data_IF_976002987566
#
_entry.id   IF_976002987566
#
_cell.length_a   1.000
_cell.length_b   1.000
_cell.length_c   1.000
_cell.angle_alpha   90.00
_cell.angle_beta   90.00
_cell.angle_gamma   90.00
#
_symmetry.space_group_name_H-M   'P 1'
#
loop_
_entity.id
_entity.type
_entity.pdbx_description
1 polymer ?
#
# COMPACT_ATOMS: atom_id res chain seq x y z
N UNK A 1 35.70 24.53 -29.72
CA UNK A 1 34.87 24.13 -29.71
C UNK A 1 34.10 25.03 -28.49
N UNK A 2 32.91 25.58 -29.11
CA UNK A 2 32.32 26.68 -27.94
C UNK A 2 31.15 25.11 -26.92
N UNK A 3 31.37 26.15 -25.76
CA UNK A 3 31.10 25.03 -24.87
C UNK A 3 29.10 25.40 -24.71
N UNK A 4 28.25 24.27 -25.63
CA UNK A 4 27.15 24.65 -25.21
C UNK A 4 27.04 23.42 -24.02
N UNK A 5 26.37 23.80 -22.90
CA UNK A 5 25.89 22.79 -21.98
C UNK A 5 24.37 21.87 -22.02
N UNK A 6 24.47 20.97 -22.16
CA UNK A 6 22.67 20.47 -22.20
C UNK A 6 22.23 20.35 -21.05
N UNK A 7 20.50 20.46 -21.24
CA UNK A 7 20.09 20.45 -20.35
C UNK A 7 18.84 19.18 -20.56
N UNK A 8 19.51 17.73 -19.52
CA UNK A 8 18.83 17.03 -19.85
C UNK A 8 17.52 16.76 -19.12
N UNK A 9 16.15 16.32 -19.71
CA UNK A 9 15.00 16.00 -18.54
C UNK A 9 15.62 15.04 -17.34
N UNK A 10 15.34 15.15 -16.28
CA UNK A 10 15.86 14.76 -15.12
C UNK A 10 14.78 13.86 -14.59
N UNK A 11 15.32 12.69 -13.65
CA UNK A 11 14.94 11.51 -13.07
C UNK A 11 13.88 11.80 -12.26
N UNK A 12 12.41 12.22 -12.04
CA UNK A 12 11.40 11.98 -11.02
C UNK A 12 11.44 11.35 -10.22
N UNK A 13 10.79 10.01 -10.64
CA UNK A 13 10.75 8.82 -9.89
C UNK A 13 11.92 7.65 -10.44
N UNK A 14 11.57 6.43 -9.43
CA UNK A 14 12.96 5.66 -10.15
C UNK A 14 12.22 4.53 -11.11
N UNK A 15 10.84 4.61 -11.61
CA UNK A 15 10.46 3.80 -12.58
C UNK A 15 9.55 4.76 -13.69
N UNK A 16 10.17 6.06 -13.83
CA UNK A 16 9.93 7.01 -14.89
C UNK A 16 10.73 7.13 -16.10
N UNK A 17 9.81 6.64 -17.31
CA UNK A 17 10.43 6.58 -18.34
C UNK A 17 10.76 7.50 -19.31
N UNK A 18 9.59 8.15 -19.20
CA UNK A 18 9.12 9.16 -20.16
C UNK A 18 8.07 10.54 -19.15
N UNK A 19 8.77 11.97 -19.78
CA UNK A 19 7.51 12.62 -19.31
C UNK A 19 6.82 13.86 -19.93
N UNK A 20 5.98 14.43 -19.75
CA UNK A 20 5.71 15.47 -20.73
C UNK A 20 5.89 16.80 -20.08
N UNK A 21 6.47 17.67 -21.27
CA UNK A 21 7.26 18.96 -20.66
C UNK A 21 5.53 20.02 -20.48
N UNK A 22 5.52 20.11 -19.26
CA UNK A 22 3.94 20.85 -19.19
C UNK A 22 4.14 22.29 -19.64
N UNK A 23 5.37 23.03 -18.81
CA UNK A 23 5.44 24.37 -19.35
C UNK A 23 7.29 24.76 -19.25
N UNK A 24 7.45 26.01 -19.81
CA UNK A 24 8.88 25.99 -19.93
C UNK A 24 8.67 27.61 -19.25
N UNK A 25 9.37 27.98 -18.42
CA UNK A 25 9.27 29.18 -17.01
C UNK A 25 10.48 30.02 -17.60
N UNK A 26 10.94 30.31 -18.90
CA UNK A 26 12.28 30.96 -19.54
C UNK A 26 11.56 31.25 -21.07
N UNK A 27 11.96 31.96 -21.34
CA UNK A 27 12.04 32.39 -23.03
C UNK A 27 12.76 32.14 -24.11
N UNK A 28 13.06 31.46 -25.37
CA UNK A 28 14.07 31.08 -26.29
C UNK A 28 14.98 32.57 -26.12
N UNK A 29 16.19 32.40 -26.17
CA UNK A 29 17.11 33.50 -26.34
C UNK A 29 17.16 34.57 -24.64
N UNK A 30 16.44 33.90 -24.00
CA UNK A 30 16.66 34.45 -22.56
C UNK A 30 18.05 33.81 -21.55
N UNK A 31 18.50 34.76 -20.79
CA UNK A 31 19.64 34.54 -19.80
C UNK A 31 19.49 33.72 -18.66
N UNK A 32 19.65 32.31 -18.27
CA UNK A 32 19.38 31.81 -17.17
C UNK A 32 20.37 31.21 -16.58
N UNK A 33 20.61 31.02 -15.19
CA UNK A 33 21.84 31.42 -14.24
C UNK A 33 21.67 29.77 -13.67
N UNK A 34 22.55 29.22 -13.39
CA UNK A 34 22.74 27.84 -12.65
C UNK A 34 22.04 27.44 -11.67
N UNK A 35 21.41 26.34 -11.56
CA UNK A 35 19.98 26.23 -10.43
C UNK A 35 18.69 26.98 -10.56
N UNK A 36 18.42 27.73 -11.39
CA UNK A 36 17.71 28.78 -11.34
C UNK A 36 16.25 27.57 -12.61
N UNK A 37 14.79 27.69 -12.07
CA UNK A 37 13.72 26.90 -13.06
C UNK A 37 13.54 27.08 -13.83
N UNK A 38 13.92 26.32 -14.87
CA UNK A 38 13.46 26.63 -16.68
C UNK A 38 12.20 26.50 -17.21
N UNK A 39 11.97 24.81 -16.62
CA UNK A 39 10.44 24.43 -16.73
C UNK A 39 10.15 23.57 -15.96
N UNK A 40 8.71 23.19 -16.48
CA UNK A 40 8.01 22.21 -15.33
C UNK A 40 7.79 21.13 -16.22
N UNK A 41 8.23 20.15 -15.67
CA UNK A 41 7.58 18.36 -16.38
C UNK A 41 6.51 17.71 -15.54
N UNK A 42 5.69 17.04 -15.89
CA UNK A 42 5.29 16.14 -15.44
C UNK A 42 4.80 14.86 -16.11
N UNK A 43 4.41 13.59 -14.96
CA UNK A 43 4.16 12.37 -15.44
C UNK A 43 2.81 11.95 -14.78
N UNK A 44 2.58 10.85 -14.85
CA UNK A 44 1.32 9.84 -14.72
C UNK A 44 1.24 10.32 -12.80
N UNK A 45 2.44 10.05 -12.39
CA UNK A 45 2.43 10.23 -11.40
C UNK A 45 2.76 11.64 -10.11
N UNK A 46 3.40 12.61 -10.76
CA UNK A 46 4.14 13.63 -10.00
C UNK A 46 4.29 14.86 -10.84
N UNK A 47 4.43 16.32 -10.76
CA UNK A 47 4.80 17.31 -11.35
C UNK A 47 5.55 18.00 -10.79
N UNK A 48 7.14 17.84 -11.60
CA UNK A 48 8.46 18.26 -11.02
C UNK A 48 9.13 19.69 -12.16
N UNK A 49 10.29 19.89 -11.13
CA UNK A 49 10.87 21.59 -11.59
C UNK A 49 11.90 20.69 -12.42
N UNK A 50 12.32 21.54 -13.26
CA UNK A 50 13.98 21.69 -14.38
C UNK A 50 14.49 22.51 -14.02
N UNK A 51 15.73 22.29 -13.50
CA UNK A 51 16.81 23.11 -12.86
C UNK A 51 17.74 23.62 -13.91
N UNK A 52 18.38 24.26 -14.10
CA UNK A 52 19.58 25.14 -15.01
C UNK A 52 20.50 24.09 -14.76
N UNK A 53 21.85 23.63 -15.63
CA UNK A 53 22.92 22.95 -14.60
C UNK A 53 23.86 23.93 -15.32
N UNK A 54 24.05 24.98 -15.83
CA UNK A 54 24.77 26.18 -15.91
C UNK A 54 23.93 27.23 -16.38
N UNK A 55 24.77 28.19 -16.53
CA UNK A 55 24.72 29.78 -16.58
C UNK A 55 24.89 29.74 -18.50
N UNK A 56 23.66 30.25 -19.17
CA UNK A 56 23.76 30.68 -20.47
C UNK A 56 22.48 31.20 -21.14
N UNK A 57 22.70 31.29 -22.03
CA UNK A 57 21.25 31.94 -22.78
C UNK A 57 20.59 30.30 -23.61
N UNK A 58 19.28 30.42 -23.12
CA UNK A 58 18.59 29.47 -23.18
C UNK A 58 18.02 28.82 -24.73
N UNK A 59 18.38 27.72 -25.77
CA UNK A 59 17.97 27.63 -26.50
C UNK A 59 17.01 26.26 -26.29
N UNK A 60 15.99 26.29 -26.45
CA UNK A 60 14.56 25.32 -26.42
C UNK A 60 14.70 24.14 -27.38
N UNK A 61 14.62 22.66 -27.17
CA UNK A 61 14.54 21.68 -28.21
C UNK A 61 13.35 20.95 -28.17
N UNK A 62 12.78 21.17 -27.22
CA UNK A 62 11.48 20.36 -26.71
C UNK A 62 10.11 21.21 -26.70
N UNK A 63 9.13 21.42 -27.04
CA UNK A 63 8.24 21.88 -26.93
C UNK A 63 7.21 22.05 -25.61
N UNK A 64 6.27 22.76 -25.66
CA UNK A 64 5.82 22.34 -23.95
C UNK A 64 4.42 21.69 -24.75
N UNK A 65 3.99 20.73 -23.92
CA UNK A 65 3.47 19.55 -24.56
C UNK A 65 3.73 17.94 -25.10
N UNK A 66 5.45 17.78 -25.72
CA UNK A 66 5.74 17.02 -25.96
C UNK A 66 6.03 16.08 -24.62
N UNK A 67 5.78 14.63 -25.13
CA UNK A 67 6.63 13.57 -24.45
C UNK A 67 8.14 13.49 -24.60
N UNK A 68 8.69 13.33 -23.80
CA UNK A 68 10.46 13.44 -23.73
C UNK A 68 10.83 11.98 -22.45
N UNK A 69 11.68 11.33 -23.27
CA UNK A 69 12.44 10.41 -22.53
C UNK A 69 13.45 10.95 -20.88
N UNK A 70 13.39 10.57 -20.08
CA UNK A 70 14.63 10.70 -19.37
C UNK A 70 15.92 10.49 -19.37
N UNK A 71 16.80 11.91 -19.23
CA UNK A 71 17.76 11.95 -19.53
C UNK A 71 18.08 12.45 -20.83
N UNK A 72 17.10 12.41 -21.85
CA UNK A 72 17.00 13.07 -23.14
C UNK A 72 17.22 14.62 -22.85
N UNK A 73 18.13 15.17 -24.19
CA UNK A 73 18.46 16.43 -23.79
C UNK A 73 17.13 17.43 -24.45
N UNK A 74 16.38 18.32 -23.72
CA UNK A 74 15.50 19.27 -24.40
C UNK A 74 15.79 20.38 -24.36
N UNK A 75 16.75 20.92 -23.90
CA UNK A 75 17.66 22.24 -24.19
C UNK A 75 18.97 22.29 -24.01
N UNK A 76 19.46 23.61 -24.99
CA UNK A 76 21.20 23.59 -24.64
C UNK A 76 20.89 24.92 -23.79
N UNK A 77 22.27 25.16 -22.98
CA UNK A 77 23.09 26.27 -22.86
C UNK A 77 23.88 27.05 -23.09
N UNK A 78 24.06 27.86 -23.97
CA UNK A 78 25.30 28.90 -24.55
C UNK A 78 25.95 30.09 -23.91
N UNK A 79 27.06 30.20 -24.11
CA UNK A 79 27.42 31.66 -23.89
C UNK A 79 27.41 32.55 -24.38
N UNK A 80 26.57 32.72 -25.84
CA UNK A 80 25.94 33.67 -26.66
C UNK A 80 24.51 33.15 -27.30
N UNK A 81 23.79 34.13 -27.49
CA UNK A 81 22.26 33.77 -27.90
C UNK A 81 22.13 33.09 -29.40
N UNK A 82 21.20 32.35 -28.95
CA UNK A 82 20.72 31.13 -29.73
C UNK A 82 20.79 30.68 -31.95
N UNK A 83 21.97 30.80 -31.80
CA UNK A 83 21.96 30.17 -33.36
C UNK A 83 21.81 29.11 -33.74
N UNK A 84 20.59 29.25 -34.62
CA UNK A 84 20.02 27.55 -35.22
C UNK A 84 20.93 26.30 -35.70
N UNK A 85 21.44 27.61 -36.64
CA UNK A 85 22.89 25.71 -37.46
C UNK A 85 23.74 25.80 -36.63
N UNK A 86 24.35 26.43 -35.55
CA UNK A 86 25.29 26.47 -34.43
C UNK A 86 25.15 24.98 -33.57
N UNK A 87 23.81 25.33 -32.97
CA UNK A 87 22.50 24.30 -32.77
C UNK A 87 22.46 23.14 -33.20
N UNK A 88 22.30 23.19 -34.64
CA UNK A 88 22.14 21.78 -35.33
C UNK A 88 23.39 21.14 -35.49
N UNK A 89 24.33 22.16 -35.95
CA UNK A 89 25.75 21.46 -36.09
C UNK A 89 26.30 20.74 -34.65
N UNK A 90 26.25 21.17 -33.47
CA UNK A 90 26.70 20.88 -32.05
C UNK A 90 25.64 19.57 -32.16
N UNK A 91 24.04 19.33 -32.29
CA UNK A 91 23.12 17.68 -32.26
C UNK A 91 23.98 16.97 -33.47
N UNK A 92 24.31 17.44 -34.38
CA UNK A 92 25.05 16.72 -35.50
C UNK A 92 26.49 16.10 -34.82
N UNK A 93 27.42 16.57 -34.15
CA UNK A 93 28.49 16.54 -33.72
C UNK A 93 28.30 15.18 -32.63
N UNK A 94 27.09 15.31 -31.73
CA UNK A 94 27.18 14.76 -30.36
C UNK A 94 26.31 13.53 -30.90
N UNK A 95 25.41 13.79 -31.66
CA UNK A 95 24.78 12.18 -32.67
C UNK A 95 25.84 11.25 -33.13
N UNK A 96 26.96 12.17 -34.12
CA UNK A 96 28.17 11.30 -34.66
C UNK A 96 29.59 10.15 -33.56
N UNK A 97 29.04 10.72 -32.00
CA UNK A 97 29.76 10.35 -31.17
C UNK A 97 29.00 9.38 -30.68
N UNK A 98 28.00 8.90 -30.64
CA UNK A 98 27.97 7.20 -30.29
C UNK A 98 28.27 6.62 -30.93
N UNK A 99 28.66 5.19 -30.32
CA UNK A 99 29.33 3.91 -30.32
C UNK A 99 28.49 3.37 -31.42
N UNK A 100 28.61 2.85 -32.95
CA UNK A 100 27.20 1.89 -33.31
C UNK A 100 26.65 1.09 -32.63
N UNK A 101 25.40 0.88 -32.26
CA UNK A 101 24.48 0.32 -31.59
C UNK A 101 25.52 -1.37 -31.55
N UNK A 102 25.73 -1.34 -29.94
CA UNK A 102 26.56 -2.64 -29.57
C UNK A 102 25.95 -3.58 -30.33
N UNK A 103 26.89 -4.82 -30.84
CA UNK A 103 26.57 -5.61 -31.39
C UNK A 103 25.95 -7.38 -30.31
N UNK A 104 24.87 -6.94 -29.91
CA UNK A 104 24.10 -7.66 -28.89
C UNK A 104 23.04 -8.47 -29.39
N UNK A 105 22.46 -9.71 -29.73
CA UNK A 105 21.88 -10.20 -30.73
C UNK A 105 20.03 -10.16 -29.85
N UNK A 106 20.20 -9.11 -28.91
CA UNK A 106 18.74 -8.48 -28.61
C UNK A 106 18.44 -7.49 -28.08
N UNK A 107 17.13 -7.15 -27.98
CA UNK A 107 17.17 -5.41 -27.53
C UNK A 107 17.14 -5.17 -26.09
N UNK A 108 17.27 -3.92 -25.79
CA UNK A 108 17.66 -3.45 -24.47
C UNK A 108 16.40 -3.60 -23.31
N UNK A 109 14.95 -3.76 -24.40
CA UNK A 109 13.73 -4.37 -23.42
C UNK A 109 13.80 -5.55 -23.24
N UNK A 110 14.30 -6.61 -23.88
CA UNK A 110 14.52 -8.04 -23.94
C UNK A 110 15.47 -8.21 -22.41
N UNK A 111 16.66 -7.54 -22.27
CA UNK A 111 17.55 -7.83 -21.57
C UNK A 111 16.97 -7.16 -20.10
N UNK A 112 16.62 -6.20 -20.14
CA UNK A 112 16.25 -5.53 -18.92
C UNK A 112 14.55 -6.73 -18.43
N UNK A 113 13.89 -7.24 -19.47
CA UNK A 113 12.91 -8.01 -18.71
C UNK A 113 13.79 -9.54 -18.71
N UNK A 114 14.69 -9.75 -19.19
CA UNK A 114 15.57 -11.25 -18.60
C UNK A 114 15.74 -11.00 -17.15
N UNK A 115 16.49 -9.51 -16.56
CA UNK A 115 17.51 -9.08 -15.73
C UNK A 115 16.20 -9.34 -14.56
N UNK A 116 15.29 -8.90 -14.59
CA UNK A 116 13.93 -8.76 -13.69
C UNK A 116 13.42 -10.02 -13.46
N UNK A 117 13.93 -11.10 -13.94
CA UNK A 117 13.16 -12.50 -13.96
C UNK A 117 14.28 -13.63 -13.55
N UNK A 118 15.65 -12.83 -13.72
CA UNK A 118 16.53 -14.21 -13.29
C UNK A 118 16.87 -14.87 -14.42
N UNK A 119 16.70 -14.25 -15.70
CA UNK A 119 16.41 -15.41 -16.90
C UNK A 119 17.98 -14.74 -17.38
N UNK A 120 18.59 -15.49 -17.65
CA UNK A 120 19.93 -16.06 -18.89
C UNK A 120 19.13 -15.31 -19.92
N UNK A 121 19.45 -14.14 -20.88
CA UNK A 121 18.57 -13.83 -22.03
C UNK A 121 19.11 -14.82 -22.88
N UNK A 122 20.60 -15.23 -22.98
CA UNK A 122 21.49 -16.11 -24.11
C UNK A 122 20.67 -17.25 -24.55
N UNK A 123 19.91 -17.34 -23.38
CA UNK A 123 19.08 -18.85 -23.67
C UNK A 123 17.62 -19.09 -24.18
N UNK A 124 17.29 -17.48 -24.79
CA UNK A 124 15.41 -17.01 -24.83
C UNK A 124 15.84 -17.04 -26.39
N UNK A 125 15.14 -18.31 -27.07
CA UNK A 125 14.91 -18.30 -28.77
C UNK A 125 14.66 -17.27 -29.18
N UNK A 126 14.98 -16.71 -30.16
CA UNK A 126 14.06 -15.48 -31.17
C UNK A 126 13.77 -15.89 -31.90
N UNK A 127 12.75 -15.39 -32.35
CA UNK A 127 11.63 -15.69 -33.65
C UNK A 127 12.28 -14.50 -34.59
N UNK A 128 13.09 -13.91 -34.81
CA UNK A 128 13.62 -12.79 -35.88
C UNK A 128 15.04 -12.98 -35.78
N UNK A 129 16.13 -11.57 -36.58
CA UNK A 129 17.32 -11.61 -36.11
C UNK A 129 17.84 -11.01 -34.94
N UNK A 130 17.23 -10.89 -33.86
CA UNK A 130 17.38 -10.76 -32.44
C UNK A 130 16.10 -10.82 -31.88
N UNK A 131 16.59 -11.26 -30.30
CA UNK A 131 15.10 -11.49 -28.70
C UNK A 131 15.28 -10.27 -28.47
N UNK A 132 13.72 -10.42 -28.87
CA UNK A 132 12.57 -9.17 -28.68
C UNK A 132 12.23 -9.40 -27.14
N UNK A 133 11.39 -8.62 -26.81
CA UNK A 133 10.63 -8.55 -25.25
C UNK A 133 9.41 -9.26 -25.28
N UNK A 134 9.15 -9.59 -26.41
CA UNK A 134 8.33 -10.60 -26.85
C UNK A 134 8.72 -11.83 -26.69
N UNK A 135 9.55 -12.10 -27.47
CA UNK A 135 10.54 -13.78 -26.86
C UNK A 135 10.82 -14.13 -25.66
N UNK A 136 10.93 -13.15 -24.98
CA UNK A 136 11.64 -13.59 -23.71
C UNK A 136 10.01 -13.75 -22.63
N UNK A 137 9.17 -12.86 -23.09
CA UNK A 137 7.94 -13.20 -22.35
C UNK A 137 6.85 -14.17 -22.95
N UNK A 138 7.51 -14.69 -23.63
CA UNK A 138 7.05 -15.97 -24.47
C UNK A 138 7.88 -17.28 -23.77
N UNK A 139 9.29 -17.26 -23.51
CA UNK A 139 10.22 -17.99 -23.03
C UNK A 139 9.34 -17.88 -21.23
N UNK A 140 9.92 -17.30 -20.69
CA UNK A 140 9.13 -17.12 -19.33
C UNK A 140 7.55 -17.81 -19.23
N UNK A 141 6.47 -17.68 -19.94
CA UNK A 141 5.63 -18.21 -20.18
C UNK A 141 5.37 -19.78 -20.63
N UNK A 142 6.56 -20.19 -21.40
CA UNK A 142 6.52 -21.52 -21.91
C UNK A 142 7.57 -22.38 -20.64
N UNK A 143 8.51 -21.71 -19.93
CA UNK A 143 9.00 -22.24 -18.74
C UNK A 143 8.46 -22.33 -17.87
N UNK A 144 7.56 -21.40 -17.34
CA UNK A 144 6.05 -21.38 -16.59
C UNK A 144 5.60 -22.60 -17.08
N UNK A 145 4.69 -23.34 -18.17
CA UNK A 145 4.40 -24.98 -18.47
C UNK A 145 4.75 -25.70 -18.95
N UNK A 146 6.66 -25.76 -18.96
CA UNK A 146 7.50 -26.75 -18.45
C UNK A 146 8.17 -26.90 -17.55
N UNK A 147 7.99 -26.21 -16.38
CA UNK A 147 8.22 -26.42 -15.01
C UNK A 147 6.88 -26.81 -14.51
N UNK A 148 6.56 -28.23 -14.94
CA UNK A 148 5.63 -28.98 -14.34
C UNK A 148 5.75 -28.83 -12.73
N UNK A 149 4.58 -28.11 -11.94
CA UNK A 149 4.34 -28.36 -10.57
C UNK A 149 4.30 -29.82 -10.62
N UNK A 150 4.80 -30.46 -9.45
CA UNK A 150 4.58 -31.58 -8.98
C UNK A 150 3.02 -31.60 -8.18
N UNK A 151 2.26 -31.81 -9.19
CA UNK A 151 0.90 -32.46 -9.02
C UNK A 151 1.09 -33.62 -7.54
N UNK A 152 1.40 -33.14 -6.95
CA UNK A 152 1.29 -33.87 -5.50
C UNK A 152 -0.30 -34.61 -5.43
N UNK A 153 -0.56 -35.77 -5.96
CA UNK A 153 -1.50 -36.53 -5.19
C UNK A 153 -1.78 -36.01 -4.43
N UNK A 154 -3.13 -36.09 -3.74
CA UNK A 154 -2.95 -35.48 -1.98
C UNK A 154 -2.25 -36.52 -1.68
N UNK A 155 -1.62 -36.35 -0.77
CA UNK A 155 -0.47 -37.20 0.31
C UNK A 155 -2.01 -37.09 0.77
N UNK A 156 -2.12 -38.13 1.51
CA UNK A 156 -3.25 -38.02 3.35
C UNK A 156 -1.52 -37.09 4.06
N UNK A 157 -2.09 -35.76 3.92
CA UNK A 157 -0.99 -35.36 4.73
C UNK A 157 -1.85 -35.39 6.02
N UNK A 158 -0.98 -36.24 7.16
CA UNK A 158 -0.42 -35.85 8.41
C UNK A 158 -0.15 -34.58 8.45
N UNK A 159 -0.44 -33.74 8.57
CA UNK A 159 0.25 -32.05 8.88
C UNK A 159 -0.09 -32.40 10.16
N UNK A 160 0.60 -31.26 10.83
CA UNK A 160 1.02 -31.46 12.47
C UNK A 160 0.19 -30.40 12.80
N UNK A 161 0.02 -29.52 11.76
CA UNK A 161 -0.41 -28.17 11.85
C UNK A 161 -2.04 -28.68 12.12
N UNK A 162 -2.50 -28.27 13.52
CA UNK A 162 -4.11 -28.04 13.66
C UNK A 162 -4.56 -27.28 12.96
N UNK A 163 -4.78 -27.78 11.52
CA UNK A 163 -6.13 -27.41 10.76
C UNK A 163 -7.00 -26.64 11.52
N UNK A 164 -6.97 -25.74 12.52
CA UNK A 164 -8.71 -25.33 13.54
C UNK A 164 -10.14 -25.69 12.42
N UNK A 165 -9.39 -25.45 10.82
CA UNK A 165 -10.86 -25.31 10.43
C UNK A 165 -10.73 -25.50 9.22
N UNK A 166 -10.62 -26.79 8.69
CA UNK A 166 -10.66 -27.51 7.70
C UNK A 166 -11.43 -26.84 6.10
N UNK A 167 -11.26 -27.29 5.46
CA UNK A 167 -12.10 -26.34 4.45
C UNK A 167 -13.09 -26.86 4.11
N UNK A 168 -14.13 -27.72 4.52
CA UNK A 168 -15.44 -28.05 5.03
C UNK A 168 -16.00 -27.66 5.88
N UNK A 169 -15.78 -27.13 6.81
CA UNK A 169 -16.28 -26.63 8.16
C UNK A 169 -16.40 -24.82 7.96
N UNK A 170 -17.95 -24.26 8.16
CA UNK A 170 -17.62 -22.76 8.66
C UNK A 170 -17.93 -22.51 10.21
N UNK A 171 -16.39 -21.71 10.68
CA UNK A 171 -16.41 -21.43 12.06
C UNK A 171 -17.66 -20.29 12.05
N UNK A 172 -18.23 -20.33 13.40
CA UNK A 172 -19.74 -19.79 13.53
C UNK A 172 -19.46 -19.26 14.85
N UNK A 173 -19.18 -17.63 14.59
CA UNK A 173 -19.23 -16.70 15.24
C UNK A 173 -20.40 -16.27 16.10
N UNK A 174 -19.83 -15.71 17.39
CA UNK A 174 -20.63 -15.21 18.17
C UNK A 174 -20.11 -13.25 18.48
N UNK A 175 -20.85 -12.60 17.87
CA UNK A 175 -20.63 -11.01 17.68
C UNK A 175 -21.04 -10.61 19.15
N UNK A 176 -20.18 -9.85 19.71
CA UNK A 176 -20.22 -8.87 20.75
C UNK A 176 -20.35 -7.78 20.52
N UNK A 177 -21.52 -6.83 20.68
CA UNK A 177 -22.23 -5.63 20.42
C UNK A 177 -23.12 -5.72 19.10
N UNK A 178 -24.23 -5.52 19.26
CA UNK A 178 -25.52 -4.97 18.07
C UNK A 178 -25.42 -3.64 17.60
N UNK A 179 -24.27 -3.18 17.50
CA UNK A 179 -24.92 -1.70 16.50
C UNK A 179 -24.51 -1.63 15.90
N UNK A 180 -23.90 -0.72 14.63
CA UNK A 180 -23.46 -0.38 13.13
C UNK A 180 -22.05 -1.45 12.64
N UNK A 181 -20.92 -1.54 14.43
CA UNK A 181 -19.82 -2.11 14.02
C UNK A 181 -20.46 -3.77 13.59
N UNK A 182 -21.82 -4.38 14.43
CA UNK A 182 -22.21 -5.69 14.00
C UNK A 182 -22.43 -5.78 12.64
N UNK A 183 -23.15 -4.75 11.84
CA UNK A 183 -23.47 -4.61 10.63
C UNK A 183 -22.32 -4.66 9.42
N UNK A 184 -21.01 -4.06 9.88
CA UNK A 184 -19.75 -4.17 8.78
C UNK A 184 -19.15 -5.46 9.40
N UNK A 185 -18.89 -6.26 10.36
CA UNK A 185 -18.63 -7.59 10.37
C UNK A 185 -19.10 -8.70 9.56
N UNK A 186 -20.53 -8.52 9.63
CA UNK A 186 -21.84 -9.62 8.99
C UNK A 186 -21.43 -8.84 7.48
N UNK A 187 -20.85 -7.58 6.99
CA UNK A 187 -20.91 -7.53 5.40
C UNK A 187 -19.72 -8.29 5.32
N UNK A 188 -18.87 -8.16 5.95
CA UNK A 188 -17.51 -8.70 5.54
C UNK A 188 -17.55 -9.96 5.57
N UNK A 189 -18.42 -10.59 6.48
CA UNK A 189 -18.67 -12.26 7.15
C UNK A 189 -19.12 -12.50 5.64
N UNK A 190 -20.09 -11.90 4.79
CA UNK A 190 -20.80 -12.63 3.66
C UNK A 190 -19.65 -12.63 2.24
N UNK A 191 -18.50 -12.18 2.71
CA UNK A 191 -17.50 -12.25 1.68
C UNK A 191 -16.61 -13.54 1.77
N UNK A 192 -16.65 -14.30 3.27
CA UNK A 192 -15.67 -15.17 3.76
C UNK A 192 -16.25 -16.52 3.89
N UNK A 193 -16.32 -17.30 2.84
CA UNK A 193 -16.78 -18.66 3.21
C UNK A 193 -17.16 -19.54 3.96
N UNK A 194 -15.55 -19.23 5.04
CA UNK A 194 -15.39 -20.45 6.01
C UNK A 194 -15.98 -19.83 7.08
N UNK A 195 -16.42 -18.77 7.57
CA UNK A 195 -17.00 -17.95 8.47
C UNK A 195 -18.65 -17.54 8.62
N UNK A 196 -19.20 -17.57 9.24
CA UNK A 196 -20.64 -17.01 9.58
C UNK A 196 -20.76 -16.50 10.82
N UNK A 197 -21.69 -15.82 10.97
CA UNK A 197 -22.13 -14.78 12.42
C UNK A 197 -23.59 -16.01 12.43
N UNK A 198 -23.28 -16.28 13.52
CA UNK A 198 -24.86 -17.27 13.61
C UNK A 198 -25.56 -16.63 15.30
N UNK A 199 -24.90 -15.86 16.14
CA UNK A 199 -25.44 -14.98 16.94
C UNK A 199 -25.16 -13.65 17.53
N UNK A 200 -25.58 -12.66 18.61
CA UNK A 200 -25.48 -11.72 18.84
C UNK A 200 -25.45 -11.33 20.02
N UNK A 201 -24.54 -11.06 21.01
CA UNK A 201 -25.24 -10.41 22.37
C UNK A 201 -24.82 -8.90 22.09
N UNK A 202 -26.05 -8.04 23.17
CA UNK A 202 -26.01 -6.69 23.11
C UNK A 202 -26.70 -6.16 24.92
N UNK A 203 -25.87 -5.41 25.47
CA UNK A 203 -26.50 -5.24 26.67
C UNK A 203 -27.75 -4.44 26.45
N UNK A 204 -28.39 -3.49 25.36
CA UNK A 204 -29.57 -3.15 24.81
C UNK A 204 -30.28 -3.66 25.03
N UNK A 205 -31.33 -4.50 25.94
CA UNK A 205 -32.39 -4.87 26.16
C UNK A 205 -33.78 -4.53 25.23
N UNK A 206 -33.76 -3.59 24.39
CA UNK A 206 -34.76 -2.72 23.98
C UNK A 206 -34.17 -3.94 22.02
N UNK A 207 -33.71 -4.40 21.71
CA UNK A 207 -32.80 -4.95 20.51
C UNK A 207 -33.17 -6.45 20.86
N UNK A 208 -33.34 -7.04 22.34
CA UNK A 208 -33.40 -8.65 22.36
C UNK A 208 -34.63 -8.72 21.67
N UNK A 209 -34.08 -10.34 21.01
CA UNK A 209 -35.31 -11.09 20.30
C UNK A 209 -34.70 -10.39 18.84
N UNK A 210 -34.52 -9.20 18.18
CA UNK A 210 -34.24 -9.03 17.28
C UNK A 210 -33.24 -9.51 16.22
N UNK A 211 -32.86 -8.75 14.71
CA UNK A 211 -32.11 -9.61 14.17
C UNK A 211 -31.33 -8.30 13.27
N UNK A 212 -30.04 -8.11 13.63
CA UNK A 212 -28.88 -7.45 12.85
C UNK A 212 -28.59 -8.11 11.07
N UNK A 213 -29.08 -7.43 10.23
CA UNK A 213 -28.31 -8.36 8.83
C UNK A 213 -29.18 -9.88 9.02
N UNK A 214 -29.80 -9.96 9.20
CA UNK A 214 -30.51 -11.78 9.20
C UNK A 214 -30.05 -12.75 10.64
N UNK A 215 -28.52 -12.06 11.61
CA UNK A 215 -28.17 -12.31 12.69
C UNK A 215 -28.91 -12.44 13.91
N UNK A 216 -29.83 -13.22 14.63
CA UNK A 216 -30.59 -13.09 15.64
C UNK A 216 -29.24 -12.58 17.23
N UNK A 217 -29.91 -11.58 18.11
CA UNK A 217 -29.99 -11.08 19.42
C UNK A 217 -30.30 -11.90 19.99
N UNK A 218 -29.53 -12.99 20.91
CA UNK A 218 -30.01 -13.57 21.46
C UNK A 218 -29.81 -13.36 22.97
N UNK A 219 -29.54 -12.04 23.93
CA UNK A 219 -29.41 -11.55 24.27
C UNK A 219 -28.11 -10.75 24.92
N UNK A 220 -28.25 -10.18 26.43
CA UNK A 220 -27.15 -9.51 27.17
C UNK A 220 -25.74 -9.96 27.35
N UNK A 221 -24.75 -9.41 27.11
CA UNK A 221 -23.17 -9.60 26.81
C UNK A 221 -22.89 -10.01 27.89
N UNK A 222 -23.06 -11.63 27.87
CA UNK A 222 -22.94 -12.55 28.81
C UNK A 222 -21.97 -13.58 28.59
N UNK A 223 -20.65 -13.52 29.24
CA UNK A 223 -19.57 -14.82 29.39
C UNK A 223 -20.05 -16.90 29.82
N UNK A 224 -20.84 -16.48 30.77
CA UNK A 224 -21.28 -17.62 30.76
C UNK A 224 -21.92 -17.92 30.09
N UNK A 225 -23.26 -17.67 29.48
CA UNK A 225 -23.51 -18.08 28.55
C UNK A 225 -23.23 -17.99 27.05
N UNK A 226 -22.10 -17.43 27.04
CA UNK A 226 -21.18 -17.51 25.85
C UNK A 226 -20.43 -18.47 25.77
N UNK A 227 -19.83 -19.29 26.81
CA UNK A 227 -19.08 -20.46 27.06
C UNK A 227 -19.98 -21.80 27.10
N UNK A 228 -21.43 -21.69 27.38
CA UNK A 228 -22.26 -22.51 27.58
C UNK A 228 -22.75 -22.83 26.42
N UNK A 229 -22.61 -21.64 25.16
CA UNK A 229 -23.25 -21.88 23.96
C UNK A 229 -21.81 -22.67 23.19
N UNK A 230 -20.68 -22.46 23.73
CA UNK A 230 -19.53 -23.28 23.18
C UNK A 230 -19.07 -24.52 23.77
N UNK A 231 -19.42 -24.88 24.36
CA UNK A 231 -19.29 -25.80 25.18
C UNK A 231 -20.19 -27.13 24.35
N UNK A 232 -21.56 -26.59 23.99
CA UNK A 232 -22.78 -27.01 23.39
C UNK A 232 -22.40 -26.90 21.49
N UNK A 233 -21.50 -26.39 21.40
CA UNK A 233 -20.97 -26.52 20.14
C UNK A 233 -21.60 -25.51 18.89
N UNK A 234 -22.49 -24.52 19.55
CA UNK A 234 -23.35 -23.72 19.10
C UNK A 234 -22.77 -22.63 18.12
N UNK A 235 -21.31 -22.05 19.05
CA UNK A 235 -20.61 -21.19 18.25
C UNK A 235 -18.77 -21.82 18.76
N UNK A 236 -18.13 -21.42 17.70
CA UNK A 236 -16.79 -21.80 17.93
C UNK A 236 -15.64 -20.47 18.05
N UNK A 237 -15.93 -19.56 17.94
CA UNK A 237 -15.03 -18.65 18.60
C UNK A 237 -16.06 -16.89 18.42
N UNK A 238 -15.81 -16.20 19.26
CA UNK A 238 -16.11 -14.59 19.38
C UNK A 238 -15.22 -13.52 18.80
N UNK A 239 -16.05 -12.49 18.17
CA UNK A 239 -15.80 -11.27 17.83
C UNK A 239 -15.94 -10.51 18.12
N UNK A 240 -15.76 -9.58 18.80
CA UNK A 240 -16.14 -8.04 19.45
C UNK A 240 -15.98 -6.66 18.37
N UNK A 241 -17.51 -6.01 18.09
CA UNK A 241 -18.36 -5.25 17.26
C UNK A 241 -18.03 -3.95 17.91
N UNK A 242 -17.33 -3.27 19.08
CA UNK A 242 -17.27 -2.40 19.69
C UNK A 242 -16.10 -1.41 19.13
N UNK A 243 -15.82 -0.69 18.32
CA UNK A 243 -15.20 -0.01 17.58
C UNK A 243 -14.83 0.94 18.25
N UNK A 244 -15.61 2.26 19.30
CA UNK A 244 -15.56 3.37 19.11
C UNK A 244 -14.94 3.54 20.87
N UNK A 245 -15.61 2.44 22.06
CA UNK A 245 -15.43 2.38 23.23
C UNK A 245 -14.18 1.16 23.21
N UNK A 246 -12.94 1.85 23.04
CA UNK A 246 -11.69 0.90 23.90
C UNK A 246 -11.74 0.20 25.01
N UNK A 247 -11.62 1.05 25.68
CA UNK A 247 -11.75 0.33 27.11
C UNK A 247 -12.95 -0.53 27.18
N UNK A 248 -13.78 -0.67 26.91
CA UNK A 248 -14.97 -1.93 26.73
C UNK A 248 -14.78 -2.85 26.15
N UNK A 249 -14.30 -2.52 25.09
CA UNK A 249 -13.56 -3.52 24.10
C UNK A 249 -12.52 -4.40 24.65
N UNK A 250 -11.84 -3.61 24.98
CA UNK A 250 -10.08 -4.47 25.74
C UNK A 250 -10.81 -5.33 27.11
N UNK A 251 -11.40 -4.79 27.88
CA UNK A 251 -12.16 -4.94 29.00
C UNK A 251 -12.70 -6.99 29.27
N UNK A 252 -13.71 -6.62 28.16
CA UNK A 252 -14.42 -7.95 27.40
C UNK A 252 -13.44 -8.97 26.73
N UNK A 253 -12.47 -8.27 25.94
CA UNK A 253 -11.35 -9.20 25.61
C UNK A 253 -11.13 -9.75 26.79
N UNK A 254 -10.32 -9.60 27.38
CA UNK A 254 -9.77 -10.36 28.30
C UNK A 254 -10.62 -10.82 29.53
N UNK A 255 -11.70 -10.70 29.71
CA UNK A 255 -12.34 -11.13 30.73
C UNK A 255 -13.09 -12.62 30.27
N UNK A 256 -13.51 -12.51 28.31
CA UNK A 256 -14.03 -13.56 27.88
C UNK A 256 -12.54 -14.51 27.43
N UNK A 257 -11.38 -13.94 27.36
CA UNK A 257 -10.09 -14.82 26.65
C UNK A 257 -9.78 -15.91 28.36
N UNK A 258 -9.83 -14.94 29.78
CA UNK A 258 -9.81 -15.32 30.90
C UNK A 258 -10.60 -16.53 30.97
N UNK A 259 -11.73 -16.80 30.42
CA UNK A 259 -12.60 -17.93 30.36
C UNK A 259 -12.29 -19.16 29.53
N UNK A 260 -11.11 -19.02 28.29
CA UNK A 260 -10.76 -19.29 26.78
C UNK A 260 -11.82 -19.61 26.45
N UNK A 261 -12.70 -18.71 26.13
CA UNK A 261 -13.30 -18.21 24.67
C UNK A 261 -12.66 -18.02 23.68
N UNK A 262 -12.31 -19.06 22.30
CA UNK A 262 -11.42 -18.15 21.73
C UNK A 262 -12.10 -16.70 20.59
N UNK A 263 -10.95 -16.19 20.35
CA UNK A 263 -11.68 -15.38 19.63
C UNK A 263 -11.00 -15.31 17.99
N UNK A 264 -12.36 -14.96 17.09
CA UNK A 264 -11.64 -14.59 15.79
C UNK A 264 -11.04 -13.55 14.92
N UNK A 265 -9.87 -14.06 13.99
CA UNK A 265 -9.65 -12.91 13.22
C UNK A 265 -10.78 -12.81 12.37
N UNK A 266 -11.47 -11.31 11.65
CA UNK A 266 -12.29 -11.19 10.53
C UNK A 266 -11.51 -10.81 9.67
N UNK A 267 -11.14 -10.70 8.61
CA UNK A 267 -9.92 -9.98 7.40
C UNK A 267 -11.03 -10.59 5.94
N UNK A 268 -11.04 -9.02 6.02
CA UNK A 268 -11.78 -9.05 4.59
C UNK A 268 -10.98 -9.38 3.59
N UNK A 269 -11.71 -10.13 2.30
CA UNK A 269 -10.66 -10.80 1.50
C UNK A 269 -10.24 -10.02 0.51
N UNK A 270 -10.77 -8.90 0.37
CA UNK A 270 -9.79 -7.79 -0.41
C UNK A 270 -8.38 -7.24 0.28
N UNK A 271 -8.50 -7.59 1.46
CA UNK A 271 -7.51 -7.11 2.52
C UNK A 271 -5.73 -8.11 1.72
N UNK A 272 -4.86 -7.20 1.34
CA UNK A 272 -3.66 -8.10 1.41
C UNK A 272 -2.73 -8.50 2.31
N UNK A 273 -2.69 -9.40 2.73
CA UNK A 273 -1.28 -10.02 3.95
C UNK A 273 0.05 -10.34 3.53
N UNK A 274 1.02 -9.52 3.76
CA UNK A 274 2.33 -10.28 2.82
C UNK A 274 3.20 -11.18 3.75
N UNK A 275 4.19 -11.76 3.75
CA UNK A 275 4.76 -12.96 3.97
C UNK A 275 5.34 -12.35 5.81
N UNK A 276 5.17 -13.82 6.44
CA UNK A 276 5.54 -13.73 7.54
C UNK A 276 4.94 -12.82 8.57
N UNK A 277 3.54 -12.72 8.47
CA UNK A 277 2.62 -11.26 9.27
C UNK A 277 2.26 -12.12 10.52
N UNK A 278 2.63 -11.96 11.32
CA UNK A 278 2.14 -12.62 12.76
C UNK A 278 1.36 -11.16 13.20
N UNK A 279 -0.09 -12.44 13.99
CA UNK A 279 -1.12 -11.66 14.37
C UNK A 279 -1.55 -12.95 15.39
N UNK A 280 -1.95 -11.63 16.46
CA UNK A 280 -2.96 -11.90 17.41
C UNK A 280 -4.67 -12.17 17.10
N UNK A 281 -5.40 -12.15 18.06
CA UNK A 281 -7.01 -12.83 17.92
C UNK A 281 -7.95 -11.95 18.06
N UNK A 282 -8.81 -11.61 17.64
CA UNK A 282 -9.99 -11.30 17.99
C UNK A 282 -9.73 -9.67 16.69
N UNK A 283 -9.34 -9.77 15.67
CA UNK A 283 -8.76 -8.49 14.74
C UNK A 283 -10.17 -8.70 14.12
N UNK A 284 -10.59 -7.14 13.93
CA UNK A 284 -11.54 -6.81 12.66
C UNK A 284 -10.75 -6.01 11.52
N UNK A 285 -10.50 -6.48 10.22
CA UNK A 285 -9.71 -6.13 9.40
C UNK A 285 -10.54 -5.92 8.31
N UNK A 286 -11.20 -4.20 8.13
CA UNK A 286 -12.35 -4.11 6.44
C UNK A 286 -11.62 -4.36 5.71
N UNK A 287 -12.47 -4.02 4.43
CA UNK A 287 -11.98 -4.05 3.51
C UNK A 287 -10.60 -3.51 2.64
N UNK A 288 -10.03 -3.83 2.19
CA UNK A 288 -8.61 -2.78 1.45
C UNK A 288 -7.27 -2.28 2.24
N UNK A 289 -7.49 -3.38 3.64
CA UNK A 289 -6.56 -3.27 3.85
C UNK A 289 -5.10 -3.45 3.70
N UNK A 290 -3.81 -3.40 4.07
CA UNK A 290 -2.56 -3.86 3.69
C UNK A 290 -1.66 -4.05 4.80
N UNK A 291 -1.44 -5.51 5.00
CA UNK A 291 0.06 -5.62 6.01
C UNK A 291 1.26 -6.05 4.97
N UNK A 292 1.85 -5.23 5.72
CA UNK A 292 3.48 -5.51 4.88
C UNK A 292 3.94 -6.68 5.57
N UNK A 293 5.77 -7.10 4.58
CA UNK A 293 6.18 -8.48 5.03
C UNK A 293 6.73 -7.84 6.55
N UNK A 294 6.61 -8.83 7.33
CA UNK A 294 7.09 -9.57 8.94
C UNK A 294 6.85 -8.53 9.56
N UNK A 295 5.24 -7.51 9.22
CA UNK A 295 4.66 -7.11 10.23
C UNK A 295 4.21 -7.85 11.47
N UNK A 296 3.95 -7.00 12.75
CA UNK A 296 3.32 -7.84 13.95
C UNK A 296 2.35 -7.13 14.39
N UNK A 297 0.83 -7.75 14.50
CA UNK A 297 -0.73 -7.19 14.79
C UNK A 297 -1.27 -7.70 16.23
N UNK A 298 -1.06 -7.07 16.90
CA UNK A 298 -1.40 -7.55 18.38
C UNK A 298 -3.13 -8.25 18.41
N UNK A 299 -3.34 -8.00 19.82
CA UNK A 299 -4.69 -8.92 19.95
C UNK A 299 -6.04 -7.85 19.50
N UNK A 300 -7.00 -8.20 19.25
CA UNK A 300 -8.55 -7.41 19.62
C UNK A 300 -8.33 -5.80 18.60
N UNK A 301 -7.75 -5.78 17.43
CA UNK A 301 -7.57 -4.36 17.04
C UNK A 301 -8.90 -4.15 16.09
N UNK A 302 -9.32 -3.12 15.81
CA UNK A 302 -10.37 -2.42 14.70
C UNK A 302 -9.65 -1.73 13.79
N UNK A 303 -9.74 -2.15 12.32
CA UNK A 303 -8.92 -1.60 11.17
C UNK A 303 -10.20 -1.24 10.49
N UNK A 304 -10.20 -0.20 9.67
CA UNK A 304 -11.56 0.68 9.02
C UNK A 304 -10.62 0.11 7.85
N UNK A 305 -11.88 0.33 6.78
CA UNK A 305 -11.02 -0.01 5.28
C UNK A 305 -9.99 0.95 4.99
N UNK A 306 -9.20 0.68 3.88
CA UNK A 306 -7.96 1.00 3.28
C UNK A 306 -6.89 1.79 4.50
N UNK A 307 -6.54 0.62 5.43
CA UNK A 307 -5.59 0.37 6.56
C UNK A 307 -4.34 0.21 6.22
N UNK A 308 -3.03 0.32 5.85
CA UNK A 308 -2.10 -0.08 5.75
C UNK A 308 -0.92 0.07 7.12
N UNK A 309 -0.36 -0.97 7.45
CA UNK A 309 0.71 -1.52 8.20
C UNK A 309 1.54 -2.01 7.66
N UNK A 310 2.18 -1.34 7.08
CA UNK A 310 4.04 -1.52 6.56
C UNK A 310 4.77 -2.53 6.92
N UNK A 311 5.91 -2.91 6.22
CA UNK A 311 6.40 -3.61 6.58
C UNK A 311 7.67 -3.30 8.08
N UNK A 312 7.44 -4.70 8.71
CA UNK A 312 8.27 -4.49 9.86
C UNK A 312 7.69 -3.37 10.96
N UNK A 313 6.39 -3.18 10.87
CA UNK A 313 5.38 -2.48 11.81
C UNK A 313 5.43 -3.16 12.75
N UNK A 314 5.12 -2.76 13.94
CA UNK A 314 4.69 -3.77 15.23
C UNK A 314 3.35 -2.76 16.01
N UNK A 315 2.40 -3.63 15.36
CA UNK A 315 0.89 -3.36 16.24
C UNK A 315 0.38 -3.57 17.47
N UNK A 316 0.65 -2.99 18.44
CA UNK A 316 0.18 -3.36 19.58
C UNK A 316 -1.69 -3.66 19.74
N UNK A 317 -2.11 -4.11 20.44
CA UNK A 317 -3.79 -4.77 21.31
C UNK A 317 -4.84 -3.47 21.35
N UNK A 318 -6.11 -3.50 21.02
CA UNK A 318 -7.12 -3.09 21.35
C UNK A 318 -6.81 -1.66 20.86
N UNK A 319 -6.05 -1.41 19.60
CA UNK A 319 -6.12 -0.43 19.06
C UNK A 319 -7.19 -0.27 17.69
N UNK A 320 -8.37 1.17 17.47
CA UNK A 320 -9.12 1.41 16.88
C UNK A 320 -8.71 2.09 15.42
N UNK A 321 -8.69 1.82 14.64
CA UNK A 321 -8.46 3.02 13.48
C UNK A 321 -9.24 3.34 12.73
N UNK A 322 -9.61 5.01 12.34
CA UNK A 322 -10.62 5.22 10.93
C UNK A 322 -10.18 5.02 9.79
N UNK A 323 -10.94 5.48 8.74
CA UNK A 323 -10.35 4.51 7.22
C UNK A 323 -8.93 5.21 7.21
N UNK A 324 -8.49 5.22 6.29
CA UNK A 324 -7.44 5.14 5.60
C UNK A 324 -5.95 5.82 6.31
N UNK A 325 -6.14 5.12 7.81
CA UNK A 325 -4.58 5.60 8.48
C UNK A 325 -3.58 4.33 8.06
N UNK A 326 -2.72 5.04 7.34
CA UNK A 326 -1.24 4.32 6.65
C UNK A 326 0.29 4.80 7.42
N UNK A 327 0.53 3.70 7.24
CA UNK A 327 2.00 3.58 8.40
C UNK A 327 3.14 3.25 6.90
N UNK A 328 4.20 3.87 7.15
CA UNK A 328 5.44 3.79 6.36
C UNK A 328 6.16 2.54 7.54
N UNK A 329 7.69 2.05 6.46
CA UNK A 329 8.07 1.46 7.60
C UNK A 329 8.16 0.93 8.77
N UNK A 330 8.13 0.24 9.57
CA UNK A 330 9.35 -0.26 11.24
C UNK A 330 8.54 0.85 12.28
N UNK A 331 7.04 1.57 11.74
CA UNK A 331 6.58 2.22 12.36
C UNK A 331 5.85 0.89 13.85
N UNK A 332 5.80 1.43 15.34
CA UNK A 332 5.69 0.90 16.33
C UNK A 332 4.39 1.73 17.41
N UNK A 333 3.62 0.89 17.18
CA UNK A 333 2.36 1.36 17.75
C UNK A 333 2.30 0.69 18.94
N UNK A 334 1.63 1.46 20.33
CA UNK A 334 1.44 0.76 21.12
C UNK A 334 -0.10 0.43 21.59
N UNK A 335 -0.90 -0.19 22.63
CA UNK A 335 -1.90 -0.56 22.73
C UNK A 335 -2.59 0.23 22.75
N UNK A 336 -4.07 0.14 23.13
CA UNK A 336 -5.07 1.11 22.86
C UNK A 336 -5.31 2.76 22.26
N UNK A 337 -4.08 2.78 21.05
CA UNK A 337 -4.30 3.58 20.54
C UNK A 337 -5.65 4.08 19.81
N UNK A 338 -5.96 5.05 19.67
CA UNK A 338 -6.84 5.60 18.81
C UNK A 338 -6.52 6.80 17.58
N UNK A 339 -6.35 5.98 16.54
CA UNK A 339 -7.04 6.93 14.93
C UNK A 339 -8.23 7.36 14.33
N UNK A 340 -7.93 8.45 14.49
CA UNK A 340 -8.97 9.18 13.67
C UNK A 340 -8.83 8.86 11.91
N UNK A 341 -9.18 9.03 10.89
CA UNK A 341 -9.62 9.27 9.37
C UNK A 341 -8.19 9.64 8.72
N UNK A 342 -8.00 9.10 7.80
CA UNK A 342 -7.07 9.86 6.86
C UNK A 342 -5.52 9.99 7.30
N UNK A 343 -5.03 9.24 8.52
CA UNK A 343 -3.60 9.49 8.81
C UNK A 343 -2.30 9.15 8.05
N UNK A 344 -1.06 9.37 8.07
CA UNK A 344 0.22 9.25 7.64
C UNK A 344 1.24 9.05 8.91
N UNK A 345 1.70 7.93 8.54
CA UNK A 345 2.70 7.86 9.71
C UNK A 345 4.21 7.46 9.05
N UNK A 346 5.03 8.50 9.25
CA UNK A 346 6.68 8.30 8.59
C UNK A 346 7.50 7.19 8.86
N UNK A 347 8.34 6.25 8.96
CA UNK A 347 8.98 5.68 8.96
C UNK A 347 10.35 5.72 10.11
N UNK A 348 9.65 4.44 11.31
CA UNK A 348 10.75 4.19 12.33
C UNK A 348 9.67 5.13 13.24
N UNK A 349 8.89 5.66 13.44
CA UNK A 349 7.85 6.39 14.33
C UNK A 349 7.47 5.37 15.13
N UNK A 350 7.36 6.26 16.45
CA UNK A 350 6.68 5.66 17.59
C UNK A 350 5.22 6.15 18.00
N UNK A 351 4.16 5.50 18.10
CA UNK A 351 3.46 5.78 18.58
C UNK A 351 2.80 5.07 19.91
N UNK A 352 3.10 6.29 21.55
CA UNK A 352 2.73 5.11 22.66
C UNK A 352 1.35 4.98 22.87
N UNK A 353 1.38 3.69 23.66
CA UNK A 353 -0.02 3.59 24.34
C UNK A 353 -0.72 4.45 24.43
N UNK A 354 -2.12 4.55 24.57
CA UNK A 354 -3.53 5.01 25.13
C UNK A 354 -2.90 6.40 24.44
N UNK A 355 -2.58 6.69 23.33
CA UNK A 355 -2.94 8.02 22.37
C UNK A 355 -3.88 8.21 21.86
N UNK A 356 -4.70 9.27 21.39
CA UNK A 356 -5.33 9.55 21.04
C UNK A 356 -4.94 10.64 19.22
N UNK A 357 -4.93 10.11 18.20
CA UNK A 357 -4.63 10.81 17.48
C UNK A 357 -6.29 11.38 16.49
N UNK A 358 -5.99 12.64 16.52
CA UNK A 358 -7.12 12.83 15.09
C UNK A 358 -6.68 13.07 14.12
N UNK A 359 -8.07 13.00 13.34
CA UNK A 359 -7.95 13.10 11.52
C UNK A 359 -7.41 13.80 10.85
N UNK A 360 -6.60 13.56 9.78
CA UNK A 360 -6.09 14.26 8.60
C UNK A 360 -4.51 14.47 8.96
N UNK A 361 -3.97 13.58 9.67
CA UNK A 361 -2.49 14.37 10.63
C UNK A 361 -1.52 13.47 9.40
N UNK A 362 -0.90 13.87 9.12
CA UNK A 362 1.00 13.62 9.24
C UNK A 362 1.78 13.47 10.11
N UNK A 363 2.53 12.28 10.73
CA UNK A 363 3.13 11.99 11.87
C UNK A 363 4.26 12.22 11.67
N UNK A 364 5.40 13.14 11.77
CA UNK A 364 6.99 12.54 11.44
C UNK A 364 8.02 12.85 12.66
N UNK A 365 6.95 12.82 14.00
CA UNK A 365 7.44 12.24 15.39
C UNK A 365 7.07 11.33 16.08
N UNK A 366 7.60 10.76 17.12
CA UNK A 366 7.63 10.19 18.03
C UNK A 366 6.13 10.81 19.13
N UNK A 367 4.98 10.14 19.65
CA UNK A 367 3.96 10.69 19.89
C UNK A 367 4.43 10.00 21.19
N UNK A 368 4.41 10.57 22.80
CA UNK A 368 4.13 9.69 23.60
C UNK A 368 2.95 9.25 24.21
N UNK A 369 2.71 8.16 25.60
CA UNK A 369 1.88 7.41 25.28
C UNK A 369 1.00 8.58 26.21
N UNK A 370 -0.53 8.12 25.88
CA UNK A 370 -1.60 8.51 26.72
C UNK A 370 -1.56 10.25 26.12
N UNK A 371 -1.02 10.40 25.13
CA UNK A 371 -0.84 11.95 24.14
C UNK A 371 -2.16 12.10 23.59
N UNK A 372 -2.78 13.60 23.32
CA UNK A 372 -3.77 13.59 22.29
C UNK A 372 -3.48 14.76 21.25
N UNK A 373 -3.01 14.28 20.05
CA UNK A 373 -2.64 14.78 19.29
C UNK A 373 -3.46 15.51 18.03
N UNK A 374 -3.62 16.30 17.94
CA UNK A 374 -4.92 17.21 16.64
C UNK A 374 -4.15 18.50 16.32
N UNK A 375 -4.00 18.37 15.24
CA UNK A 375 -3.72 20.11 14.31
C UNK A 375 -5.17 20.86 14.64
N UNK A 376 -5.10 22.13 14.75
CA UNK A 376 -5.70 23.84 14.35
C UNK A 376 -5.83 23.77 13.25
N UNK A 377 -7.03 23.25 12.65
CA UNK A 377 -7.10 24.21 11.50
C UNK A 377 -8.22 25.29 11.13
N UNK A 378 -8.07 26.27 10.55
CA UNK A 378 -9.02 27.40 10.26
C UNK A 378 -9.24 26.99 8.99
N UNK A 379 -10.51 27.00 8.74
CA UNK A 379 -11.11 27.04 7.70
C UNK A 379 -11.63 28.84 7.07
N UNK A 380 -11.44 29.45 5.61
CA UNK A 380 -11.85 30.06 5.34
C UNK A 380 -13.24 29.91 4.45
N UNK A 381 -14.54 30.22 4.46
CA UNK A 381 -15.40 29.61 3.35
C UNK A 381 -15.82 30.71 3.03
N UNK A 382 -15.69 30.91 1.43
CA UNK A 382 -16.49 32.26 1.24
C UNK A 382 -17.49 31.78 -0.03
N UNK A 383 -18.61 32.10 -0.12
CA UNK A 383 -19.62 31.75 -0.86
C UNK A 383 -18.95 32.23 -1.97
N UNK A 384 -19.07 31.35 -2.88
CA UNK A 384 -19.16 31.68 -4.72
C UNK A 384 -20.26 32.50 -4.82
#
# INVERSE_FOLDING_TARGET
MENFTPVQLPQSGPNDVTATLAEWLKSRGQWVNKGEIIAVAETTKSVFEVEAPAEGYLAVLAGAGDEVEVGQVIAVLGPEEPDEERIRAWLAEQQSAQPPASAHSWTVKAELLAQRHGIDIAQVPAKGERVTEADVQAYIVARAQSVGHPVIAPAETADLVDDRYPANRVQRLLIIGGGNGAVQIIDALARIPQQQAVAIMDDNTAIHGKRVAGVPIVGKIDVAHAAEMLAAGLVDAAVISISTNISVRARLFEEWKARKIPFANIIHPTSVVGMNVQWGEGNVVMALCHFGACATVGDNNFLSAYCSIEHHCILGSHCSFGPGVVTSSRVQIGDRVRFGTGIFIEPGVTVGADAVIASGLAIWQHIPPRALLKAHVGYTMRSR
#
